data_IF_644542167766
#
_entry.id   IF_644542167766
#
_cell.length_a   1.000
_cell.length_b   1.000
_cell.length_c   1.000
_cell.angle_alpha   90.00
_cell.angle_beta   90.00
_cell.angle_gamma   90.00
#
_symmetry.space_group_name_H-M   'P 1'
#
loop_
_entity.id
_entity.type
_entity.pdbx_description
1 polymer ?
#
# COMPACT_ATOMS: atom_id res chain seq x y z
N UNK A 1 14.50 4.93 14.09
CA UNK A 1 12.18 4.99 13.76
C UNK A 1 12.10 6.29 13.92
N UNK A 2 11.52 6.89 13.27
CA UNK A 2 10.74 8.13 12.88
C UNK A 2 9.39 7.59 13.05
N UNK A 3 8.49 8.46 14.07
CA UNK A 3 7.31 8.13 14.23
C UNK A 3 6.47 8.33 12.37
N UNK A 4 5.50 8.00 12.41
CA UNK A 4 4.68 8.40 11.00
C UNK A 4 3.78 9.69 11.38
N UNK A 5 4.10 10.18 10.23
CA UNK A 5 3.36 12.08 10.91
C UNK A 5 2.10 11.75 10.77
N UNK A 6 1.07 11.93 11.96
CA UNK A 6 -0.12 12.08 11.79
C UNK A 6 -1.06 12.69 11.21
N UNK A 7 -1.64 12.50 10.27
CA UNK A 7 -2.96 13.16 9.16
C UNK A 7 -3.52 13.88 9.98
N UNK A 8 -4.04 15.49 9.82
CA UNK A 8 -5.10 16.26 10.29
C UNK A 8 -6.25 15.49 10.40
N UNK A 9 -7.26 15.49 11.17
CA UNK A 9 -8.51 14.99 11.03
C UNK A 9 -9.39 15.66 9.60
N UNK A 10 -10.08 15.30 8.65
CA UNK A 10 -10.64 15.63 7.96
C UNK A 10 -11.82 14.69 7.22
N UNK A 11 -13.13 15.28 7.12
CA UNK A 11 -14.22 14.84 7.02
C UNK A 11 -14.48 14.22 5.36
N UNK A 12 -13.89 15.31 4.25
CA UNK A 12 -13.32 15.78 2.94
C UNK A 12 -12.14 15.69 2.97
N UNK A 13 -11.27 15.41 1.92
CA UNK A 13 -10.29 14.60 1.51
C UNK A 13 -10.44 15.82 -0.12
N UNK A 14 -9.73 17.19 -0.54
CA UNK A 14 -9.82 17.55 -1.81
C UNK A 14 -8.58 17.43 -2.52
N UNK A 15 -8.26 17.70 -3.99
CA UNK A 15 -6.98 17.47 -4.04
C UNK A 15 -6.02 19.20 -3.60
N UNK A 16 -6.21 20.14 -3.07
CA UNK A 16 -5.69 20.90 -2.72
C UNK A 16 -5.04 21.12 -1.50
N UNK A 17 -5.73 19.93 -0.99
CA UNK A 17 -5.21 19.35 1.01
C UNK A 17 -3.83 18.39 0.61
N UNK A 18 -3.13 17.82 -0.89
CA UNK A 18 -2.42 17.03 -1.02
C UNK A 18 -1.14 17.97 -1.12
N UNK A 19 -1.06 19.33 -0.68
CA UNK A 19 -0.32 19.96 -1.11
C UNK A 19 0.61 19.80 0.14
N UNK A 20 -0.55 20.31 1.32
CA UNK A 20 0.13 20.53 2.72
C UNK A 20 0.42 18.98 3.51
N UNK A 21 0.43 17.53 2.69
CA UNK A 21 0.76 16.85 3.51
C UNK A 21 2.13 16.89 3.93
N UNK A 22 1.86 16.01 4.84
CA UNK A 22 3.44 15.90 5.35
C UNK A 22 4.40 14.93 4.31
N UNK A 23 5.53 15.08 4.11
CA UNK A 23 6.65 13.80 3.18
C UNK A 23 6.47 12.66 3.55
N UNK A 24 5.98 12.04 2.62
CA UNK A 24 6.08 10.53 2.64
C UNK A 24 7.05 9.60 3.91
N UNK A 25 6.86 8.75 4.25
CA UNK A 25 7.46 7.92 4.70
C UNK A 25 8.14 7.15 3.78
N UNK A 26 9.38 7.16 4.11
CA UNK A 26 10.07 6.10 3.19
C UNK A 26 9.77 4.63 3.11
N UNK A 27 9.95 4.05 1.93
CA UNK A 27 9.20 2.69 1.62
C UNK A 27 9.74 1.65 2.82
N UNK A 28 10.66 1.75 2.76
CA UNK A 28 11.66 0.79 4.03
C UNK A 28 11.03 0.99 5.20
N UNK A 29 10.36 1.60 5.91
CA UNK A 29 9.66 2.06 6.93
C UNK A 29 8.53 2.18 6.82
N UNK A 30 7.73 1.85 5.71
CA UNK A 30 6.10 1.36 5.83
C UNK A 30 5.92 0.01 6.30
N UNK A 31 4.90 -0.41 7.63
CA UNK A 31 4.55 -1.47 8.21
C UNK A 31 3.45 -2.16 6.66
N UNK A 32 2.94 -0.70 6.18
CA UNK A 32 1.85 -1.74 5.54
C UNK A 32 1.77 -0.60 3.94
N UNK A 33 1.65 -1.39 2.95
CA UNK A 33 1.38 -1.31 1.53
C UNK A 33 -0.05 -1.47 0.89
N UNK A 34 -0.53 -0.47 0.90
CA UNK A 34 -1.99 -0.96 0.40
C UNK A 34 -2.44 -0.09 -1.53
N UNK A 35 -2.85 -1.52 -2.27
CA UNK A 35 -2.97 -0.73 -3.42
C UNK A 35 -4.58 -1.22 -3.75
N UNK A 36 -5.35 -0.44 -4.50
CA UNK A 36 -6.73 -0.72 -4.74
C UNK A 36 -6.44 -0.82 -6.38
N UNK A 37 -7.18 -1.95 -6.67
CA UNK A 37 -7.21 -2.06 -7.98
C UNK A 37 -7.87 -1.31 -8.98
N UNK A 38 -7.24 -1.23 -9.92
CA UNK A 38 -8.07 -0.28 -11.06
C UNK A 38 -8.37 -0.94 -12.24
N UNK A 39 -9.40 -0.89 -13.30
CA UNK A 39 -9.29 -1.58 -14.35
C UNK A 39 -8.52 -2.06 -15.32
N UNK A 40 -7.05 -1.50 -15.45
CA UNK A 40 -6.18 -1.85 -15.79
C UNK A 40 -5.00 -1.93 -15.12
N UNK A 41 -4.89 -2.16 -13.65
CA UNK A 41 -4.03 -2.12 -13.14
C UNK A 41 -3.71 -3.58 -12.51
N UNK A 42 -5.24 -4.75 -12.10
CA UNK A 42 -4.70 -5.74 -11.56
C UNK A 42 -3.80 -6.97 -11.75
N UNK A 43 -2.76 -7.35 -12.82
CA UNK A 43 -1.56 -7.99 -12.72
C UNK A 43 -0.71 -7.23 -12.24
N UNK A 44 -0.32 -5.58 -12.42
CA UNK A 44 0.32 -4.82 -11.73
C UNK A 44 0.47 -4.92 -10.21
N UNK A 45 -0.81 -4.95 -9.98
CA UNK A 45 -0.74 -4.82 -8.51
C UNK A 45 -1.00 -5.55 -7.38
N UNK A 46 -1.41 -6.94 -8.17
CA UNK A 46 -1.15 -8.64 -7.42
C UNK A 46 0.22 -9.17 -7.87
N UNK A 47 1.07 -8.41 -9.21
CA UNK A 47 2.32 -9.67 -9.24
C UNK A 47 3.47 -8.22 -9.06
N UNK A 48 3.43 -7.25 -9.97
CA UNK A 48 4.89 -6.48 -10.50
C UNK A 48 5.29 -5.96 -9.24
N UNK A 49 4.61 -5.31 -8.16
CA UNK A 49 4.46 -4.37 -6.99
C UNK A 49 4.44 -4.18 -5.73
N UNK A 50 3.45 -6.31 -5.39
CA UNK A 50 4.20 -7.19 -4.71
C UNK A 50 6.21 -7.32 -4.87
N UNK A 51 6.21 -7.27 -5.90
CA UNK A 51 7.90 -8.03 -5.80
C UNK A 51 8.51 -6.64 -5.32
N UNK A 52 7.97 -5.59 -5.70
CA UNK A 52 8.58 -4.22 -5.39
C UNK A 52 8.75 -4.26 -3.89
N UNK A 53 7.36 -4.47 -3.59
CA UNK A 53 7.50 -3.87 -1.64
C UNK A 53 8.06 -5.43 -0.88
N UNK A 54 7.92 -6.47 -1.74
CA UNK A 54 8.71 -7.44 -0.99
C UNK A 54 10.46 -7.22 -0.65
N UNK A 55 10.88 -6.53 -1.53
CA UNK A 55 12.08 -6.48 -2.07
C UNK A 55 12.51 -5.28 -1.24
N UNK A 56 11.60 -4.40 -0.97
CA UNK A 56 11.78 -3.39 -0.16
C UNK A 56 11.49 -3.68 1.34
N UNK A 57 10.92 -4.70 1.87
CA UNK A 57 10.77 -5.08 3.23
C UNK A 57 9.59 -4.54 3.62
N UNK A 58 8.43 -4.06 3.09
CA UNK A 58 7.16 -4.02 3.76
C UNK A 58 6.74 -5.14 4.04
N UNK A 59 6.40 -5.55 5.42
CA UNK A 59 5.98 -6.44 6.12
C UNK A 59 4.79 -7.00 5.76
N UNK A 60 3.47 -6.14 5.47
CA UNK A 60 2.29 -6.76 4.84
C UNK A 60 2.16 -5.62 3.48
N UNK A 61 1.35 -6.51 2.95
CA UNK A 61 0.86 -5.95 1.01
C UNK A 61 -0.35 -6.31 1.13
N UNK A 62 -1.51 -5.15 0.96
CA UNK A 62 -2.81 -5.63 1.51
C UNK A 62 -3.39 -4.98 -0.70
N UNK A 63 -3.48 -6.07 -1.42
CA UNK A 63 -4.62 -5.74 -2.44
C UNK A 63 -5.94 -5.87 -2.64
N UNK A 64 -6.50 -4.44 -2.50
CA UNK A 64 -8.77 -4.63 -2.89
C UNK A 64 -9.07 -4.22 -4.13
N UNK A 65 -9.38 -5.37 -4.03
CA UNK A 65 -10.41 -5.80 -5.45
C UNK A 65 -11.54 -5.05 -5.49
N UNK A 66 -12.07 -3.69 -6.04
CA UNK A 66 -13.33 -3.71 -5.53
C UNK A 66 -14.48 -3.48 -7.11
N UNK A 67 -13.58 -4.26 -8.58
CA UNK A 67 -14.38 -4.13 -9.55
C UNK A 67 -14.69 -6.06 -9.70
N UNK A 68 -14.94 -6.86 -8.46
CA UNK A 68 -15.76 -7.79 -8.32
C UNK A 68 -16.78 -7.55 -8.13
N UNK A 69 -17.82 -8.36 -8.05
CA UNK A 69 -18.90 -8.82 -7.81
C UNK A 69 -19.43 -8.18 -6.26
N UNK A 70 -18.12 -8.49 -5.31
CA UNK A 70 -17.98 -8.00 -4.09
C UNK A 70 -16.57 -7.67 -3.63
N UNK A 71 -16.52 -6.54 -2.92
CA UNK A 71 -15.22 -6.25 -2.60
C UNK A 71 -14.44 -7.36 -1.97
N UNK A 72 -13.03 -7.55 -2.78
CA UNK A 72 -12.03 -8.52 -2.18
C UNK A 72 -10.64 -7.80 -1.59
N UNK A 73 -10.02 -8.58 -0.64
CA UNK A 73 -9.23 -7.78 -0.29
C UNK A 73 -8.02 -9.03 -0.36
N UNK A 74 -7.02 -9.27 -0.49
CA UNK A 74 -6.19 -10.15 -0.89
C UNK A 74 -4.57 -9.87 -0.11
N UNK A 75 -4.20 -10.49 1.07
CA UNK A 75 -3.21 -10.03 2.40
C UNK A 75 -2.04 -11.04 1.57
N UNK A 76 -0.69 -10.20 1.33
CA UNK A 76 0.22 -10.58 1.33
C UNK A 76 1.32 -10.07 2.51
N UNK A 77 1.78 -11.69 2.97
CA UNK A 77 2.47 -11.47 4.35
C UNK A 77 4.16 -11.59 4.28
N UNK A 78 5.09 -10.91 4.40
CA UNK A 78 6.59 -11.03 3.71
C UNK A 78 7.37 -12.11 4.56
N UNK A 79 7.58 -13.13 3.89
CA UNK A 79 8.22 -14.43 4.37
C UNK A 79 9.22 -13.91 5.22
N UNK A 80 9.77 -15.00 6.25
CA UNK A 80 10.92 -14.99 6.75
C UNK A 80 12.13 -14.67 6.36
N UNK A 81 12.48 -15.00 4.83
CA UNK A 81 13.51 -14.73 3.99
C UNK A 81 13.35 -13.40 3.56
N UNK A 82 12.56 -12.23 3.76
CA UNK A 82 12.57 -11.16 3.83
C UNK A 82 12.85 -10.08 2.09
N UNK A 83 12.39 -11.36 0.99
CA UNK A 83 12.23 -11.00 -0.31
C UNK A 83 11.19 -11.15 -1.48
N UNK A 84 9.93 -12.38 -0.41
CA UNK A 84 9.23 -12.71 -1.20
C UNK A 84 7.95 -12.40 -0.35
N UNK A 85 7.04 -12.63 -0.77
CA UNK A 85 5.45 -12.55 0.01
C UNK A 85 4.91 -13.80 -0.10
N UNK A 86 4.13 -14.37 0.94
CA UNK A 86 3.57 -15.72 1.05
C UNK A 86 1.89 -15.41 1.32
#
# INVERSE_FOLDING_TARGET
MTAAPILPERHEWTVDDLGDLPKPVPVEDALLAVEVVSPTSTFRDMYDKAKVYARAGVQSYWVVDPLQERVTLTEYALAAGGREYE
#
